data_IF_095856133326
#
_entry.id   IF_095856133326
#
_cell.length_a   1.000
_cell.length_b   1.000
_cell.length_c   1.000
_cell.angle_alpha   90.00
_cell.angle_beta   90.00
_cell.angle_gamma   90.00
#
_symmetry.space_group_name_H-M   'P 1'
#
loop_
_entity.id
_entity.type
_entity.pdbx_description
1 polymer ?
#
# COMPACT_ATOMS: atom_id res chain seq x y z
N UNK A 1 -16.39 25.99 11.42
CA UNK A 1 -14.59 26.05 10.74
C UNK A 1 -13.96 25.64 11.78
N UNK A 2 -14.34 25.63 12.91
CA UNK A 2 -13.51 25.01 14.05
C UNK A 2 -13.16 23.48 13.85
N UNK A 3 -14.14 22.49 13.57
CA UNK A 3 -14.11 21.16 13.89
C UNK A 3 -13.48 20.67 12.35
N UNK A 4 -13.13 21.08 11.44
CA UNK A 4 -12.60 20.43 10.74
C UNK A 4 -11.01 20.89 10.30
N UNK A 5 -10.87 22.27 11.29
CA UNK A 5 -9.41 22.13 11.84
C UNK A 5 -8.38 21.19 12.96
N UNK A 6 -9.97 20.54 13.56
CA UNK A 6 -9.06 19.94 14.91
C UNK A 6 -9.24 18.35 14.15
N UNK A 7 -9.75 17.81 13.12
CA UNK A 7 -9.45 16.42 12.32
C UNK A 7 -8.29 16.66 11.62
N UNK A 8 -8.16 17.27 11.30
CA UNK A 8 -6.99 18.21 10.42
C UNK A 8 -5.16 17.72 11.05
N UNK A 9 -5.36 18.58 12.16
CA UNK A 9 -4.85 18.48 13.48
C UNK A 9 -4.75 17.17 14.23
N UNK A 10 -5.39 16.13 13.93
CA UNK A 10 -5.34 15.40 15.04
C UNK A 10 -4.63 14.19 13.87
N UNK A 11 -5.33 13.67 12.37
CA UNK A 11 -4.55 12.69 11.53
C UNK A 11 -3.02 13.69 11.22
N UNK A 12 -2.90 14.54 11.28
CA UNK A 12 -1.31 14.60 11.08
C UNK A 12 -0.72 14.43 12.31
N UNK A 13 -1.13 14.37 13.33
CA UNK A 13 -0.28 14.26 14.64
C UNK A 13 -0.37 12.75 14.93
N UNK A 14 -1.27 12.20 14.10
CA UNK A 14 -1.09 11.02 14.29
C UNK A 14 -0.16 9.99 13.04
N UNK A 15 -0.10 10.43 12.14
CA UNK A 15 1.23 10.17 10.80
C UNK A 15 2.32 10.68 11.54
N UNK A 16 2.21 11.43 11.88
CA UNK A 16 3.58 12.24 12.50
C UNK A 16 4.06 11.19 13.96
N UNK A 17 3.40 10.74 14.74
CA UNK A 17 3.77 10.20 15.69
C UNK A 17 3.89 8.32 15.15
N UNK A 18 2.96 7.72 14.49
CA UNK A 18 3.31 6.72 13.39
C UNK A 18 4.85 6.81 12.40
N UNK A 19 5.13 7.95 11.79
CA UNK A 19 6.28 7.57 11.32
C UNK A 19 7.66 7.76 12.34
N UNK A 20 7.28 8.33 13.68
CA UNK A 20 8.55 8.16 14.58
C UNK A 20 8.59 6.99 15.13
N UNK A 21 7.19 6.16 15.45
CA UNK A 21 7.62 4.97 15.53
C UNK A 21 8.18 3.68 14.59
N UNK A 22 7.73 4.05 13.17
CA UNK A 22 8.63 3.20 12.15
C UNK A 22 9.89 3.40 12.23
N UNK A 23 10.27 4.91 12.23
CA UNK A 23 11.59 5.13 11.75
C UNK A 23 12.46 4.60 13.19
N UNK A 24 11.71 4.51 14.36
CA UNK A 24 13.06 4.07 15.99
C UNK A 24 12.77 2.92 15.64
N UNK A 25 12.08 1.82 15.35
CA UNK A 25 11.84 0.26 14.70
C UNK A 25 12.89 -0.13 13.79
N UNK A 26 12.79 0.90 12.63
CA UNK A 26 14.14 0.45 11.75
C UNK A 26 15.11 0.80 12.33
N UNK A 27 15.94 1.35 13.32
CA UNK A 27 16.72 1.81 13.40
C UNK A 27 17.29 0.39 14.63
N UNK A 28 16.39 0.34 15.50
CA UNK A 28 16.51 -0.46 16.55
C UNK A 28 17.04 -2.50 15.77
N UNK A 29 16.15 -2.67 14.50
CA UNK A 29 16.40 -3.18 13.85
C UNK A 29 17.79 -3.66 13.09
N UNK A 30 18.17 -2.43 12.70
CA UNK A 30 19.55 -2.30 12.05
C UNK A 30 20.80 -2.68 13.60
N UNK A 31 20.28 -2.05 14.66
CA UNK A 31 21.25 -2.67 15.41
C UNK A 31 21.40 -4.14 16.03
N UNK A 32 20.17 -4.27 15.96
CA UNK A 32 19.73 -5.88 16.25
C UNK A 32 20.46 -6.89 15.79
N UNK A 33 20.42 -6.81 13.66
CA UNK A 33 21.45 -6.97 12.63
C UNK A 33 22.35 -7.43 12.98
N UNK A 34 22.96 -5.87 13.36
CA UNK A 34 24.62 -5.90 13.45
C UNK A 34 24.82 -6.91 14.74
N UNK A 35 24.66 -6.71 15.28
CA UNK A 35 25.22 -7.68 17.00
C UNK A 35 24.84 -8.88 16.40
N UNK A 36 23.87 -9.53 15.92
CA UNK A 36 23.91 -10.95 15.25
C UNK A 36 25.17 -11.13 14.43
N UNK A 37 25.21 -10.24 13.37
CA UNK A 37 26.48 -10.38 13.09
C UNK A 37 27.96 -10.53 13.57
N UNK A 38 28.21 -9.21 14.53
CA UNK A 38 29.08 -9.45 15.34
C UNK A 38 29.17 -10.97 16.44
N UNK A 39 28.12 -11.32 17.42
CA UNK A 39 27.77 -12.30 17.56
C UNK A 39 28.48 -13.60 16.63
N UNK A 40 28.11 -13.69 15.28
CA UNK A 40 28.53 -15.02 14.75
C UNK A 40 30.11 -14.60 14.20
N UNK A 41 30.71 -13.60 13.91
CA UNK A 41 32.26 -13.08 13.62
C UNK A 41 32.81 -13.97 14.99
N UNK A 42 32.23 -13.35 16.44
CA UNK A 42 32.81 -13.98 17.18
C UNK A 42 32.88 -15.44 17.37
N UNK A 43 31.94 -16.02 16.69
CA UNK A 43 31.33 -17.44 16.92
C UNK A 43 32.64 -18.39 16.02
N UNK A 44 33.24 -17.44 14.92
CA UNK A 44 33.62 -17.86 13.86
C UNK A 44 35.59 -18.04 14.37
N UNK A 45 35.85 -16.46 15.29
CA UNK A 45 36.87 -16.42 15.51
C UNK A 45 37.33 -17.50 16.52
N UNK A 46 36.37 -18.07 17.50
CA UNK A 46 36.69 -19.25 17.99
C UNK A 46 36.90 -20.30 17.86
N UNK A 47 36.11 -20.95 16.24
CA UNK A 47 36.39 -21.75 15.49
C UNK A 47 37.52 -21.76 14.74
N UNK A 48 38.21 -21.16 14.03
CA UNK A 48 39.09 -21.05 13.30
C UNK A 48 40.41 -20.04 14.16
N UNK A 49 40.72 -20.37 15.44
CA UNK A 49 41.79 -19.83 16.21
C UNK A 49 43.16 -20.13 15.37
N UNK A 50 43.56 -20.74 14.86
CA UNK A 50 44.66 -22.08 14.31
C UNK A 50 44.80 -21.31 13.00
N UNK A 51 44.08 -20.59 12.44
CA UNK A 51 44.28 -19.68 11.02
C UNK A 51 44.47 -18.40 11.54
N UNK A 52 45.57 -17.59 11.16
CA UNK A 52 46.22 -16.47 11.93
C UNK A 52 45.33 -15.53 11.20
N UNK A 53 45.63 -15.98 9.63
CA UNK A 53 45.42 -15.11 8.73
C UNK A 53 43.33 -14.69 8.72
N UNK A 54 43.09 -15.47 8.71
CA UNK A 54 41.23 -15.52 8.83
C UNK A 54 40.86 -14.89 10.46
N UNK A 55 41.45 -15.08 11.39
CA UNK A 55 41.36 -14.73 12.51
C UNK A 55 41.70 -13.20 12.97
N UNK A 56 42.20 -13.00 12.11
CA UNK A 56 42.76 -11.04 12.03
C UNK A 56 41.86 -10.49 11.03
N UNK A 57 41.50 -11.31 9.88
CA UNK A 57 40.43 -10.77 9.17
C UNK A 57 39.32 -10.69 9.91
N UNK A 58 39.30 -11.62 10.59
CA UNK A 58 37.42 -11.71 11.56
C UNK A 58 37.75 -10.39 12.42
N UNK A 59 38.51 -9.88 13.51
CA UNK A 59 38.96 -9.79 14.30
C UNK A 59 38.35 -7.70 13.83
N UNK A 60 39.05 -7.69 12.47
CA UNK A 60 38.86 -6.09 11.78
C UNK A 60 37.52 -6.19 11.31
N UNK A 61 36.68 -7.26 11.15
CA UNK A 61 35.20 -7.29 10.61
C UNK A 61 34.97 -7.11 12.15
N UNK A 62 34.81 -7.65 13.10
CA UNK A 62 34.35 -7.05 14.49
C UNK A 62 34.72 -5.69 15.25
N UNK A 63 35.84 -5.00 14.81
CA UNK A 63 36.22 -3.93 15.08
C UNK A 63 34.88 -2.93 14.07
N UNK A 64 35.07 -3.22 12.67
CA UNK A 64 34.07 -2.28 12.25
C UNK A 64 33.20 -2.21 12.98
N UNK A 65 32.33 -3.61 12.62
CA UNK A 65 30.73 -3.75 13.43
C UNK A 65 30.71 -2.91 14.38
N UNK A 66 31.32 -3.05 15.48
CA UNK A 66 31.36 -2.58 17.07
C UNK A 66 31.37 -1.10 16.66
N UNK A 67 31.73 -0.23 15.83
CA UNK A 67 31.88 0.68 15.87
C UNK A 67 30.83 1.66 15.04
N UNK A 68 29.94 0.51 14.02
CA UNK A 68 28.55 0.82 13.18
C UNK A 68 27.72 0.60 14.51
N UNK A 69 27.51 -0.10 15.10
CA UNK A 69 26.96 -0.64 16.34
C UNK A 69 26.99 0.69 17.45
N UNK A 70 27.85 1.47 17.57
CA UNK A 70 27.90 2.30 18.53
C UNK A 70 27.67 3.96 17.83
N UNK A 71 28.36 3.58 16.29
CA UNK A 71 27.40 5.24 15.61
C UNK A 71 25.77 4.92 14.91
N UNK A 72 25.36 3.42 15.05
CA UNK A 72 23.57 3.54 15.03
C UNK A 72 23.27 4.13 16.59
N UNK A 73 23.74 3.24 17.85
CA UNK A 73 23.50 3.41 18.89
C UNK A 73 23.35 5.06 18.97
N UNK A 74 24.26 5.71 18.73
CA UNK A 74 24.43 7.40 18.79
C UNK A 74 23.19 7.83 18.01
N UNK A 75 22.75 7.41 16.42
CA UNK A 75 21.99 7.99 15.77
C UNK A 75 20.60 8.06 16.62
N UNK A 76 20.63 6.59 17.11
CA UNK A 76 19.21 6.24 17.69
C UNK A 76 18.80 7.26 19.49
N UNK A 77 20.10 7.45 19.96
CA UNK A 77 19.93 8.46 21.43
C UNK A 77 20.15 9.90 20.95
N UNK A 78 20.14 9.99 19.92
CA UNK A 78 20.01 11.73 19.73
C UNK A 78 18.68 12.43 19.36
N UNK A 79 17.58 11.01 18.95
CA UNK A 79 16.26 11.33 18.13
C UNK A 79 15.18 11.73 19.63
N UNK A 80 14.34 12.41 19.17
CA UNK A 80 13.47 12.30 19.96
C UNK A 80 12.61 10.81 20.13
N UNK A 81 11.89 10.03 21.72
CA UNK A 81 11.80 9.32 21.24
C UNK A 81 10.37 9.12 22.00
N UNK A 82 9.78 8.34 21.02
CA UNK A 82 8.25 7.61 21.54
C UNK A 82 8.26 6.73 22.26
N UNK A 83 7.58 7.61 23.76
CA UNK A 83 7.29 6.95 25.25
C UNK A 83 7.68 5.25 24.92
N UNK A 84 6.93 4.87 23.94
CA UNK A 84 7.23 3.03 24.09
C UNK A 84 8.75 2.59 23.77
N UNK A 85 9.25 3.38 23.66
CA UNK A 85 10.92 2.79 23.43
C UNK A 85 11.66 3.32 24.11
N UNK A 86 12.78 2.55 24.77
CA UNK A 86 14.05 2.85 25.63
C UNK A 86 14.70 4.41 25.71
N UNK A 87 14.57 5.09 26.57
CA UNK A 87 14.96 6.16 26.75
C UNK A 87 16.35 6.42 25.85
N UNK A 88 17.01 5.34 26.29
CA UNK A 88 18.47 5.59 25.86
C UNK A 88 19.02 4.15 25.68
N UNK A 89 19.72 3.47 24.51
CA UNK A 89 20.49 2.27 24.75
C UNK A 89 21.86 2.57 25.01
N UNK A 90 22.46 1.82 25.99
CA UNK A 90 23.64 1.39 25.99
C UNK A 90 24.42 0.49 25.35
N UNK A 91 25.36 0.29 25.14
CA UNK A 91 26.61 -0.82 24.26
C UNK A 91 26.95 -1.97 24.93
N UNK A 92 26.75 -1.98 26.17
CA UNK A 92 26.69 -3.03 27.13
C UNK A 92 25.19 -4.09 26.92
N UNK A 93 23.93 -3.40 27.04
CA UNK A 93 22.81 -3.47 27.15
C UNK A 93 22.64 -4.65 25.79
N UNK A 94 22.66 -3.82 24.35
CA UNK A 94 22.48 -4.18 23.22
C UNK A 94 23.17 -5.29 22.77
N UNK A 95 24.75 -5.81 23.48
CA UNK A 95 25.14 -6.76 23.38
C UNK A 95 24.54 -7.91 23.57
N UNK A 96 23.94 -7.70 24.57
CA UNK A 96 23.23 -9.18 24.82
C UNK A 96 21.89 -9.22 23.75
N UNK A 97 22.06 -11.00 23.49
CA UNK A 97 20.94 -10.92 23.00
C UNK A 97 19.63 -11.33 23.03
N UNK A 98 19.65 -11.38 24.61
CA UNK A 98 18.52 -11.80 25.41
C UNK A 98 17.69 -10.62 25.88
N UNK A 99 18.37 -9.53 25.75
CA UNK A 99 17.77 -8.29 26.08
C UNK A 99 16.44 -7.77 25.40
N UNK A 100 15.27 -7.21 26.64
CA UNK A 100 14.03 -7.14 26.43
C UNK A 100 14.02 -5.93 25.29
N UNK A 101 14.83 -5.30 25.30
CA UNK A 101 14.82 -4.13 23.75
C UNK A 101 14.66 -5.16 22.17
N UNK A 102 14.71 -6.26 22.44
CA UNK A 102 14.73 -6.80 21.07
C UNK A 102 13.70 -7.37 20.91
N UNK A 103 12.67 -7.26 22.11
CA UNK A 103 10.95 -7.79 21.86
C UNK A 103 10.26 -6.93 20.72
N UNK A 104 10.70 -5.75 20.83
CA UNK A 104 10.06 -4.78 19.61
C UNK A 104 11.04 -4.93 18.39
N UNK A 105 11.51 -5.75 17.76
CA UNK A 105 12.25 -6.14 16.52
C UNK A 105 11.34 -7.54 15.80
N UNK A 106 10.97 -8.52 17.18
CA UNK A 106 10.72 -9.39 16.59
C UNK A 106 9.55 -9.51 15.77
N UNK A 107 8.66 -8.56 16.87
CA UNK A 107 7.33 -8.63 16.45
C UNK A 107 6.83 -8.49 15.27
N UNK A 108 7.73 -7.31 14.01
CA UNK A 108 6.99 -7.14 13.21
C UNK A 108 7.56 -6.87 11.90
N UNK A 109 9.04 -7.09 12.06
CA UNK A 109 9.78 -6.34 10.75
C UNK A 109 9.98 -7.26 9.27
N UNK A 110 9.71 -8.57 9.47
CA UNK A 110 9.24 -9.37 8.03
C UNK A 110 7.58 -9.23 7.58
N UNK A 111 6.34 -8.61 8.16
CA UNK A 111 5.44 -8.48 7.81
C UNK A 111 4.35 -7.15 7.72
N UNK A 112 5.37 -6.57 8.15
CA UNK A 112 4.92 -5.01 8.16
C UNK A 112 5.19 -4.33 6.78
N UNK A 113 6.01 -4.80 6.05
CA UNK A 113 7.15 -4.01 5.17
C UNK A 113 6.26 -4.93 3.93
N UNK A 114 6.36 -5.93 4.56
CA UNK A 114 5.58 -7.18 3.31
C UNK A 114 4.07 -6.74 3.16
N UNK A 115 3.67 -6.64 4.19
CA UNK A 115 2.28 -5.96 4.00
C UNK A 115 2.02 -4.65 3.33
N UNK A 116 2.67 -3.65 3.57
CA UNK A 116 2.82 -2.31 2.84
C UNK A 116 2.64 -2.50 1.36
N UNK A 117 3.96 -3.17 0.82
CA UNK A 117 4.28 -3.37 -0.68
C UNK A 117 3.06 -4.47 -0.96
N UNK A 118 2.59 -5.33 -0.84
CA UNK A 118 1.08 -5.55 -0.95
C UNK A 118 -0.20 -4.63 -1.10
N UNK A 119 -0.19 -3.65 0.21
CA UNK A 119 -1.13 -3.20 0.27
C UNK A 119 -1.12 -1.92 -0.79
N UNK A 120 0.07 -1.61 -1.51
CA UNK A 120 0.88 -0.18 -2.77
C UNK A 120 0.62 -1.04 -3.94
N UNK A 121 0.56 -2.41 -4.25
CA UNK A 121 0.52 -3.30 -5.54
C UNK A 121 -0.95 -3.37 -5.63
N UNK A 122 -1.87 -3.78 -4.93
CA UNK A 122 -3.46 -3.77 -4.48
C UNK A 122 -3.96 -2.22 -5.22
N UNK A 123 -3.38 -1.13 -3.97
CA UNK A 123 -4.12 -0.09 -5.12
C UNK A 123 -3.65 0.55 -6.09
N UNK A 124 -2.17 -0.12 -6.85
CA UNK A 124 -2.17 0.44 -8.18
C UNK A 124 -2.83 -0.36 -8.73
N UNK A 125 -3.26 -1.47 -8.91
CA UNK A 125 -4.20 -2.56 -9.31
C UNK A 125 -5.73 -1.88 -9.28
N UNK A 126 -5.65 -1.85 -8.39
CA UNK A 126 -7.53 -1.06 -8.08
C UNK A 126 -7.33 0.04 -9.35
N UNK A 127 -6.40 0.98 -9.22
CA UNK A 127 -6.51 2.25 -9.86
C UNK A 127 -6.88 1.86 -11.50
N UNK A 128 -5.52 0.83 -11.69
CA UNK A 128 -5.62 0.75 -13.12
C UNK A 128 -7.14 -0.37 -13.52
N UNK A 129 -7.57 -0.99 -12.67
CA UNK A 129 -9.15 -1.29 -13.31
C UNK A 129 -10.32 -0.30 -13.21
N UNK A 130 -9.75 0.38 -12.14
CA UNK A 130 -11.13 1.90 -12.27
C UNK A 130 -11.24 2.11 -13.62
N UNK A 131 -9.65 2.78 -14.28
CA UNK A 131 -9.42 3.14 -15.56
C UNK A 131 -9.62 2.33 -16.42
N UNK A 132 -9.49 1.23 -16.60
CA UNK A 132 -9.93 0.57 -17.80
C UNK A 132 -11.72 0.27 -17.23
N UNK A 133 -12.26 0.27 -16.26
CA UNK A 133 -13.63 0.46 -16.31
C UNK A 133 -14.53 1.49 -16.73
N UNK A 134 -13.77 2.84 -16.57
CA UNK A 134 -13.96 4.25 -16.94
C UNK A 134 -14.06 3.93 -18.79
N UNK A 135 -12.94 3.34 -19.28
CA UNK A 135 -12.84 3.64 -20.92
C UNK A 135 -13.77 2.38 -21.62
N UNK A 136 -14.04 1.46 -20.71
CA UNK A 136 -15.45 0.59 -21.32
C UNK A 136 -16.60 1.42 -21.06
N UNK A 137 -17.25 2.28 -20.06
CA UNK A 137 -18.42 2.95 -19.69
C UNK A 137 -18.38 3.88 -20.83
N UNK A 138 -17.35 4.62 -21.23
CA UNK A 138 -17.06 5.68 -22.41
C UNK A 138 -17.15 5.18 -23.62
N UNK A 139 -17.03 3.44 -23.91
CA UNK A 139 -16.98 2.87 -25.05
C UNK A 139 -18.17 2.66 -25.09
N UNK A 140 -18.62 2.04 -24.75
CA UNK A 140 -20.05 1.42 -24.19
C UNK A 140 -21.26 2.15 -24.09
N UNK A 141 -21.03 3.12 -23.33
CA UNK A 141 -21.87 3.66 -23.54
C UNK A 141 -22.30 4.82 -24.77
N UNK A 142 -21.37 5.04 -25.80
CA UNK A 142 -21.60 5.24 -26.95
C UNK A 142 -22.49 4.06 -28.01
N UNK A 143 -22.35 3.09 -27.68
CA UNK A 143 -22.85 2.23 -28.24
C UNK A 143 -24.19 1.95 -27.79
N UNK A 144 -24.74 2.12 -26.13
CA UNK A 144 -25.97 1.71 -25.91
C UNK A 144 -26.76 3.06 -26.21
N UNK A 145 -25.91 4.73 -26.73
CA UNK A 145 -26.61 5.62 -27.18
C UNK A 145 -27.08 5.22 -28.71
N UNK A 146 -26.44 4.73 -29.35
CA UNK A 146 -26.49 4.00 -30.94
C UNK A 146 -27.31 3.06 -31.67
N UNK A 147 -27.27 2.33 -30.29
CA UNK A 147 -28.32 0.92 -30.50
C UNK A 147 -29.93 1.57 -30.10
N UNK A 148 -30.03 2.72 -29.19
CA UNK A 148 -31.20 3.59 -29.17
C UNK A 148 -31.70 4.04 -29.86
N UNK A 149 -30.85 4.68 -30.32
CA UNK A 149 -31.04 5.84 -31.58
C UNK A 149 -31.48 4.81 -33.51
N UNK A 150 -30.81 3.83 -33.42
CA UNK A 150 -30.90 2.69 -33.94
C UNK A 150 -32.25 2.37 -34.41
N UNK A 151 -33.18 1.53 -32.98
CA UNK A 151 -34.12 0.98 -32.68
C UNK A 151 -35.39 2.27 -32.92
N UNK A 152 -35.11 3.43 -32.47
CA UNK A 152 -36.27 4.46 -32.47
C UNK A 152 -36.14 5.11 -34.29
N UNK A 153 -34.72 4.67 -34.40
CA UNK A 153 -35.70 5.28 -36.02
C UNK A 153 -36.04 3.99 -37.14
N UNK A 154 -35.73 2.67 -36.52
CA UNK A 154 -36.31 1.39 -36.90
C UNK A 154 -37.51 2.05 -36.66
N UNK A 155 -38.50 1.98 -35.32
CA UNK A 155 -39.88 1.77 -35.07
C UNK A 155 -40.50 3.64 -35.62
N UNK A 156 -40.14 4.72 -35.96
CA UNK A 156 -40.07 5.91 -36.73
C UNK A 156 -40.53 5.30 -38.32
N UNK A 157 -39.19 4.57 -39.30
CA UNK A 157 -39.78 3.97 -40.53
C UNK A 157 -41.11 2.84 -40.64
N UNK A 158 -41.10 2.25 -39.43
CA UNK A 158 -42.47 0.93 -39.79
C UNK A 158 -43.74 2.07 -39.36
N UNK A 159 -43.67 2.81 -38.72
CA UNK A 159 -44.95 3.74 -38.46
C UNK A 159 -44.76 4.94 -39.73
N UNK A 160 -43.86 4.97 -40.83
CA UNK A 160 -44.18 5.61 -41.58
C UNK A 160 -44.61 4.99 -43.01
N UNK A 161 -44.37 3.48 -43.00
CA UNK A 161 -45.27 2.43 -43.94
C UNK A 161 -46.63 1.90 -43.83
N UNK A 162 -46.60 2.67 -42.80
CA UNK A 162 -48.79 2.49 -43.03
C UNK A 162 -49.42 3.67 -43.63
N UNK A 163 -49.42 3.91 -44.99
CA UNK A 163 -49.75 4.13 -45.84
C UNK A 163 -51.28 3.30 -45.75
N UNK A 164 -52.03 4.33 -45.92
CA UNK A 164 -53.85 3.85 -45.67
C UNK A 164 -54.23 3.31 -46.54
N UNK A 165 -54.82 2.00 -46.32
CA UNK A 165 -55.97 1.59 -47.22
C UNK A 165 -57.09 2.06 -47.52
N UNK A 166 -57.52 2.22 -48.49
CA UNK A 166 -58.45 3.13 -49.22
C UNK A 166 -59.62 2.84 -49.09
N UNK A 167 -60.24 3.23 -47.91
CA UNK A 167 -61.54 3.30 -47.12
C UNK A 167 -63.04 2.96 -48.30
N UNK A 168 -62.75 2.01 -49.60
CA UNK A 168 -63.97 1.74 -49.98
C UNK A 168 -65.49 2.28 -49.59
N UNK A 169 -66.03 3.23 -49.75
CA UNK A 169 -67.36 3.47 -49.41
C UNK A 169 -68.27 3.55 -50.25
N UNK A 170 -69.10 2.02 -50.09
CA UNK A 170 -70.58 1.47 -50.71
C UNK A 170 -71.19 2.61 -50.39
N UNK A 171 -71.58 3.57 -50.79
CA UNK A 171 -72.97 4.30 -50.94
C UNK A 171 -74.26 3.74 -51.15
N UNK A 172 -75.06 2.89 -50.25
CA UNK A 172 -76.06 2.41 -50.19
C UNK A 172 -77.38 3.71 -50.40
N UNK A 173 -77.95 3.76 -51.77
CA UNK A 173 -79.02 4.24 -52.42
C UNK A 173 -80.50 3.61 -51.43
N UNK A 174 -80.44 4.00 -50.20
CA UNK A 174 -81.53 4.01 -49.66
C UNK A 174 -83.01 4.61 -50.13
N UNK A 175 -84.16 3.84 -50.59
CA UNK A 175 -85.37 4.08 -51.40
C UNK A 175 -86.05 5.13 -50.39
N UNK A 176 -87.00 5.96 -51.17
CA UNK A 176 -87.77 6.73 -50.50
C UNK A 176 -89.28 6.58 -51.01
N UNK A 177 -90.19 6.71 -50.80
CA UNK A 177 -91.79 5.99 -50.60
C UNK A 177 -92.77 7.19 -51.05
N UNK A 178 -93.32 6.19 -52.09
CA UNK A 178 -94.85 6.90 -52.95
C UNK A 178 -95.09 7.36 -54.17
#
# INVERSE_FOLDING_TARGET
MEKRNRIVRWFFNTVQQFWKVCRQRRLLATIHRLVLERSFYCGLVRKYADGQTIAVQLSRKIKRTSERINQQINAYNGRNKSPQFPPRLEYVDVLQQDHPVWSQVSNSMGDSLLRAKQRAVMLHNMCLRTEEERHLVQANGLLYCQRELWLFEEALASLGQCEAEPTRFHLGASAAPK
#
